data_IF_662680657134
#
_entry.id   IF_662680657134
#
_cell.length_a   1.000
_cell.length_b   1.000
_cell.length_c   1.000
_cell.angle_alpha   90.00
_cell.angle_beta   90.00
_cell.angle_gamma   90.00
#
_symmetry.space_group_name_H-M   'P 1'
#
loop_
_entity.id
_entity.type
_entity.pdbx_description
1 polymer ?
#
# COMPACT_ATOMS: atom_id res chain seq x y z
N UNK A 1 -6.88 10.64 -16.73
CA UNK A 1 -6.71 11.31 -15.26
C UNK A 1 -7.89 10.31 -14.10
N UNK A 2 -7.28 9.98 -13.30
CA UNK A 2 -8.78 8.69 -12.87
C UNK A 2 -8.80 9.80 -11.75
N UNK A 3 -10.16 10.05 -11.77
CA UNK A 3 -10.90 10.74 -9.99
C UNK A 3 -10.45 10.25 -8.92
N UNK A 4 -9.94 8.60 -9.03
CA UNK A 4 -9.61 8.24 -7.37
C UNK A 4 -8.65 8.75 -7.28
N UNK A 5 -7.38 9.15 -7.97
CA UNK A 5 -6.26 10.12 -7.87
C UNK A 5 -6.36 11.21 -6.78
N UNK A 6 -7.19 12.61 -7.41
CA UNK A 6 -7.62 13.32 -6.99
C UNK A 6 -8.35 13.56 -5.84
N UNK A 7 -9.67 12.51 -5.27
CA UNK A 7 -10.02 11.94 -4.45
C UNK A 7 -8.89 11.70 -3.68
N UNK A 8 -7.98 11.09 -3.69
CA UNK A 8 -7.22 10.66 -2.36
C UNK A 8 -6.89 11.94 -1.64
N UNK A 9 -6.25 12.85 -2.86
CA UNK A 9 -5.68 14.04 -2.13
C UNK A 9 -5.90 15.01 -1.74
N UNK A 10 -7.49 15.31 -2.12
CA UNK A 10 -8.22 15.78 -1.29
C UNK A 10 -8.96 15.41 0.25
N UNK A 11 -9.16 14.05 0.30
CA UNK A 11 -9.25 13.43 1.73
C UNK A 11 -8.32 13.50 2.58
N UNK A 12 -6.93 13.33 1.88
CA UNK A 12 -5.63 13.34 2.93
C UNK A 12 -5.74 14.49 3.80
N UNK A 13 -5.58 16.05 2.58
CA UNK A 13 -6.03 17.49 2.83
C UNK A 13 -6.98 17.66 4.12
N UNK A 14 -8.12 17.38 3.74
CA UNK A 14 -9.36 17.19 4.44
C UNK A 14 -8.90 16.84 6.02
N UNK A 15 -8.40 15.45 5.77
CA UNK A 15 -8.09 14.66 7.02
C UNK A 15 -6.77 15.42 7.90
N UNK A 16 -6.10 16.07 7.17
CA UNK A 16 -5.11 16.42 7.92
C UNK A 16 -5.56 17.79 9.04
N UNK A 17 -5.83 18.29 8.24
CA UNK A 17 -6.73 19.99 8.53
C UNK A 17 -7.88 19.42 9.61
N UNK A 18 -8.66 18.75 9.69
CA UNK A 18 -9.93 18.00 10.57
C UNK A 18 -8.94 17.69 12.04
N UNK A 19 -8.16 16.84 11.52
CA UNK A 19 -6.88 16.53 13.62
C UNK A 19 -6.06 17.53 13.56
N UNK A 20 -5.83 18.95 12.83
CA UNK A 20 -4.88 20.11 13.01
C UNK A 20 -5.71 20.81 14.04
N UNK A 21 -7.24 20.76 13.62
CA UNK A 21 -8.36 21.51 14.23
C UNK A 21 -8.87 20.80 15.64
N UNK A 22 -8.70 19.85 15.61
CA UNK A 22 -8.87 19.05 17.16
C UNK A 22 -8.26 18.82 18.11
N UNK A 23 -6.54 19.42 18.10
CA UNK A 23 -5.56 19.11 19.10
C UNK A 23 -5.62 18.26 19.86
N UNK A 24 -6.12 18.87 21.32
CA UNK A 24 -5.88 17.61 21.87
C UNK A 24 -7.50 17.22 22.53
N UNK A 25 -8.28 17.29 21.63
CA UNK A 25 -9.66 16.31 21.65
C UNK A 25 -9.54 15.57 20.80
N UNK A 26 -8.03 15.30 19.86
CA UNK A 26 -7.60 13.59 19.37
C UNK A 26 -7.93 12.39 20.47
N UNK A 27 -7.84 12.90 21.53
CA UNK A 27 -7.55 12.15 22.70
C UNK A 27 -8.73 11.21 23.74
N UNK A 28 -10.07 12.25 23.26
CA UNK A 28 -10.88 11.55 23.63
C UNK A 28 -11.54 10.70 22.38
N UNK A 29 -12.04 9.64 22.94
CA UNK A 29 -12.53 8.75 21.89
C UNK A 29 -14.08 8.85 21.00
N UNK A 30 -14.54 9.71 22.03
CA UNK A 30 -15.96 10.46 21.49
C UNK A 30 -16.30 11.64 20.56
N UNK A 31 -15.38 12.65 20.64
CA UNK A 31 -15.00 13.86 20.14
C UNK A 31 -14.21 14.12 18.99
N UNK A 32 -13.03 12.85 19.08
CA UNK A 32 -11.99 13.21 17.88
C UNK A 32 -12.24 12.22 17.41
N UNK A 33 -11.90 10.79 17.60
CA UNK A 33 -11.91 9.76 16.98
C UNK A 33 -12.80 8.71 16.06
N UNK A 34 -14.10 9.12 16.93
CA UNK A 34 -15.73 8.51 16.60
C UNK A 34 -15.76 9.39 14.87
N UNK A 35 -15.79 11.03 14.70
CA UNK A 35 -16.57 10.96 13.69
C UNK A 35 -15.31 11.66 12.64
N UNK A 36 -13.93 11.14 12.73
CA UNK A 36 -12.99 10.69 11.89
C UNK A 36 -12.96 9.29 11.20
N UNK A 37 -13.10 8.23 12.48
CA UNK A 37 -13.60 6.83 12.06
C UNK A 37 -15.00 6.73 10.77
N UNK A 38 -15.82 7.52 11.06
CA UNK A 38 -17.05 7.33 10.19
C UNK A 38 -16.68 8.17 8.90
N UNK A 39 -16.07 9.16 8.89
CA UNK A 39 -15.74 9.68 7.61
C UNK A 39 -14.79 9.35 6.92
N UNK A 40 -13.74 8.20 7.55
CA UNK A 40 -12.90 7.30 6.40
C UNK A 40 -13.49 6.40 6.46
N UNK A 41 -14.55 5.40 7.44
CA UNK A 41 -15.36 4.72 6.71
C UNK A 41 -16.20 4.64 5.53
N UNK A 42 -16.58 5.91 5.59
CA UNK A 42 -17.65 6.86 4.22
C UNK A 42 -16.80 6.79 3.15
N UNK A 43 -15.29 7.03 3.28
CA UNK A 43 -14.59 6.72 2.20
C UNK A 43 -14.20 5.72 1.44
N UNK A 44 -13.60 4.87 2.14
CA UNK A 44 -13.51 3.23 2.50
C UNK A 44 -14.20 2.51 1.36
N UNK A 45 -16.05 2.98 1.92
CA UNK A 45 -16.83 1.82 1.07
C UNK A 45 -17.23 2.92 -0.27
N UNK A 46 -16.63 3.95 -0.85
CA UNK A 46 -16.90 4.42 -1.74
C UNK A 46 -15.62 3.78 -2.82
N UNK A 47 -14.70 3.71 -1.99
CA UNK A 47 -13.64 3.18 -2.54
C UNK A 47 -13.46 1.85 -2.98
N UNK A 48 -14.09 0.72 -2.05
CA UNK A 48 -14.36 -0.26 -2.49
C UNK A 48 -15.49 -0.51 -3.30
N UNK A 49 -16.35 0.18 -3.23
CA UNK A 49 -17.07 -0.02 -4.64
C UNK A 49 -16.84 0.02 -5.90
N UNK A 50 -15.50 1.07 -5.95
CA UNK A 50 -14.77 0.93 -7.22
C UNK A 50 -13.91 -0.41 -7.26
N UNK A 51 -14.19 -1.31 -7.02
CA UNK A 51 -13.53 -2.70 -6.71
C UNK A 51 -12.03 -2.38 -6.57
N UNK A 52 -11.26 -1.29 -5.87
CA UNK A 52 -9.68 -0.94 -5.55
C UNK A 52 -9.41 -0.87 -4.23
N UNK A 53 -9.41 -1.60 -3.99
CA UNK A 53 -8.56 -2.76 -2.74
C UNK A 53 -7.43 -1.86 -1.97
N UNK A 54 -6.56 -1.85 -3.23
CA UNK A 54 -5.17 -0.81 -2.73
C UNK A 54 -5.21 0.38 -2.35
N UNK A 55 -6.43 1.19 -3.03
CA UNK A 55 -6.72 2.46 -2.81
C UNK A 55 -7.31 2.58 -1.28
N UNK A 56 -8.08 1.58 -1.00
CA UNK A 56 -8.65 1.79 0.59
C UNK A 56 -7.37 1.23 1.22
N UNK A 57 -6.35 0.28 1.41
CA UNK A 57 -5.42 0.08 2.07
C UNK A 57 -4.71 1.42 2.43
N UNK A 58 -4.02 1.73 1.29
CA UNK A 58 -3.50 2.91 1.50
C UNK A 58 -4.17 4.30 2.73
N UNK A 59 -5.38 4.04 2.20
CA UNK A 59 -5.77 5.55 2.71
C UNK A 59 -6.28 4.87 4.39
N UNK A 60 -6.53 3.64 4.71
CA UNK A 60 -6.49 2.96 5.94
C UNK A 60 -4.99 3.93 6.76
N UNK A 61 -3.91 3.16 6.38
CA UNK A 61 -2.14 3.20 6.64
C UNK A 61 -2.27 4.44 6.87
N UNK A 62 -2.79 5.24 5.76
CA UNK A 62 -2.04 7.13 6.40
C UNK A 62 -3.11 7.66 7.28
N UNK A 63 -4.00 7.05 7.35
CA UNK A 63 -5.11 7.78 8.25
C UNK A 63 -4.75 7.30 9.69
N UNK A 64 -4.48 5.88 9.80
CA UNK A 64 -3.49 5.25 10.87
C UNK A 64 -2.19 6.23 11.48
N UNK A 65 -1.56 6.14 10.59
CA UNK A 65 -0.24 7.22 10.96
C UNK A 65 -0.54 8.34 11.08
N UNK A 66 -1.40 9.27 10.43
CA UNK A 66 -1.95 10.65 10.81
C UNK A 66 -2.28 10.21 12.34
N UNK A 67 -2.92 9.61 12.87
CA UNK A 67 -3.67 9.37 14.32
C UNK A 67 -2.24 9.01 15.24
N UNK A 68 -1.56 8.38 15.02
CA UNK A 68 -0.39 8.16 15.67
C UNK A 68 0.46 9.48 16.06
N UNK A 69 0.62 9.87 14.87
CA UNK A 69 1.53 11.62 14.99
C UNK A 69 0.43 12.77 15.30
N UNK A 70 -1.12 12.16 15.78
CA UNK A 70 -1.59 13.12 16.50
C UNK A 70 -1.75 13.33 17.73
N UNK A 71 -1.34 11.83 18.37
CA UNK A 71 -1.01 11.44 20.12
C UNK A 71 -2.05 11.09 20.32
N UNK A 72 -3.14 10.43 19.38
CA UNK A 72 -4.02 9.41 20.15
C UNK A 72 -3.44 8.45 21.28
N UNK A 73 -4.38 8.11 21.85
CA UNK A 73 -4.48 6.90 23.23
C UNK A 73 -4.47 5.71 22.59
N UNK A 74 -3.86 4.77 23.43
CA UNK A 74 -3.18 3.64 22.61
C UNK A 74 -4.65 3.06 22.84
N UNK A 75 -6.05 2.79 23.85
CA UNK A 75 -7.49 2.77 24.08
C UNK A 75 -7.79 3.12 22.42
N UNK A 76 -7.30 4.69 22.01
CA UNK A 76 -8.10 4.99 21.09
C UNK A 76 -7.43 3.96 19.81
N UNK A 77 -6.52 3.68 19.63
CA UNK A 77 -5.76 2.84 18.85
C UNK A 77 -6.33 1.33 18.53
N UNK A 78 -6.47 1.29 19.74
CA UNK A 78 -7.16 -0.34 19.80
C UNK A 78 -8.51 0.08 19.05
N UNK A 79 -9.54 0.77 19.71
CA UNK A 79 -10.73 0.80 18.87
C UNK A 79 -10.49 1.26 16.87
N UNK A 80 -9.80 2.27 17.13
CA UNK A 80 -9.34 1.99 15.49
C UNK A 80 -9.28 0.55 14.69
N UNK A 81 -8.07 -0.26 15.39
CA UNK A 81 -7.70 -1.15 15.06
C UNK A 81 -9.04 -2.23 14.97
N UNK A 82 -9.91 -2.30 15.88
CA UNK A 82 -11.03 -2.94 16.37
C UNK A 82 -12.11 -2.65 14.82
N UNK A 83 -12.29 -1.20 14.59
CA UNK A 83 -13.46 -0.90 13.85
C UNK A 83 -12.44 -0.77 12.08
N UNK A 84 -11.48 -0.96 11.80
CA UNK A 84 -10.55 -1.68 10.34
C UNK A 84 -10.75 -2.94 10.25
N UNK A 85 -10.92 -3.79 11.30
CA UNK A 85 -11.09 -5.11 10.66
C UNK A 85 -12.13 -5.59 11.11
N UNK A 86 -13.08 -4.56 11.55
CA UNK A 86 -14.59 -4.90 11.08
C UNK A 86 -15.01 -4.31 9.98
N UNK A 87 -14.31 -3.41 9.06
CA UNK A 87 -14.59 -3.04 7.44
C UNK A 87 -14.13 -3.99 6.94
N UNK A 88 -12.91 -4.39 6.94
CA UNK A 88 -12.33 -5.43 6.07
C UNK A 88 -12.66 -6.83 6.17
N UNK A 89 -13.32 -6.92 7.29
CA UNK A 89 -13.84 -8.34 6.96
C UNK A 89 -14.96 -8.79 6.27
N UNK A 90 -16.10 -7.90 6.11
CA UNK A 90 -16.89 -7.93 4.58
C UNK A 90 -16.37 -7.93 3.55
N UNK A 91 -15.43 -7.02 3.35
CA UNK A 91 -14.71 -6.54 1.75
C UNK A 91 -14.17 -8.06 1.70
N UNK A 92 -13.60 -8.47 2.23
CA UNK A 92 -12.62 -9.98 2.17
C UNK A 92 -13.82 -11.04 1.64
N UNK A 93 -15.38 -11.17 2.06
CA UNK A 93 -15.98 -12.42 1.54
C UNK A 93 -16.88 -11.70 0.43
N UNK A 94 -16.93 -10.41 -0.37
CA UNK A 94 -17.13 -9.84 -1.39
C UNK A 94 -16.42 -9.89 -2.50
N UNK A 95 -14.59 -10.42 -2.36
CA UNK A 95 -13.85 -10.30 -3.26
C UNK A 95 -12.75 -11.76 -3.03
N UNK A 96 -13.36 -12.71 -2.98
CA UNK A 96 -13.39 -13.81 -3.17
C UNK A 96 -11.37 -14.17 -3.69
N UNK A 97 -11.03 -13.29 -4.70
CA UNK A 97 -9.93 -13.09 -5.44
C UNK A 97 -8.86 -12.47 -4.61
N UNK A 98 -8.91 -11.29 -3.76
CA UNK A 98 -8.22 -11.11 -2.51
C UNK A 98 -7.84 -12.18 -0.97
N UNK A 99 -8.62 -13.13 -1.11
CA UNK A 99 -8.49 -14.09 -0.73
C UNK A 99 -7.43 -15.23 -1.21
N UNK A 100 -7.55 -15.62 -2.66
CA UNK A 100 -6.87 -16.14 -2.81
C UNK A 100 -5.35 -15.92 -3.36
N UNK A 101 -5.03 -14.50 -3.61
CA UNK A 101 -3.65 -14.04 -3.26
C UNK A 101 -3.28 -13.96 -2.05
N UNK A 102 -3.83 -13.57 -0.54
CA UNK A 102 -3.55 -13.92 0.42
C UNK A 102 -2.88 -15.15 0.78
N UNK A 103 -3.61 -16.08 0.59
CA UNK A 103 -3.54 -17.60 0.72
C UNK A 103 -2.36 -18.34 -0.47
N UNK A 104 -2.48 -18.15 -1.32
CA UNK A 104 -1.23 -17.77 -2.56
C UNK A 104 0.10 -17.50 -1.77
N UNK A 105 0.13 -16.38 -1.08
CA UNK A 105 1.21 -15.69 -0.10
C UNK A 105 1.59 -16.87 0.96
N UNK A 106 0.32 -16.65 1.83
CA UNK A 106 0.56 -17.73 2.85
C UNK A 106 1.24 -19.36 2.86
N UNK A 107 0.46 -20.06 1.50
CA UNK A 107 0.51 -21.35 1.53
C UNK A 107 1.56 -21.50 0.72
N UNK A 108 2.30 -21.24 -0.07
CA UNK A 108 3.29 -21.88 -0.93
C UNK A 108 3.78 -20.72 -2.35
N UNK A 109 4.08 -19.99 -1.78
CA UNK A 109 4.30 -18.59 -3.50
C UNK A 109 5.29 -19.00 -4.43
N UNK A 110 5.65 -20.30 -4.00
CA UNK A 110 6.73 -20.47 -5.42
C UNK A 110 6.38 -22.16 -6.10
N UNK A 111 4.40 -22.73 -5.33
CA UNK A 111 4.28 -23.91 -6.24
C UNK A 111 2.91 -23.26 -6.91
N UNK A 112 3.24 -21.93 -6.70
CA UNK A 112 1.38 -21.12 -7.35
C UNK A 112 1.38 -21.84 -9.20
N UNK A 113 0.62 -22.04 -9.43
CA UNK A 113 0.37 -22.60 -10.89
C UNK A 113 -0.05 -21.57 -11.93
N UNK A 114 -0.05 -21.94 -13.35
CA UNK A 114 -0.01 -20.84 -14.46
C UNK A 114 -1.22 -20.23 -14.72
N UNK A 115 -1.51 -19.21 -13.80
CA UNK A 115 -2.65 -17.98 -13.19
C UNK A 115 -2.72 -17.92 -11.77
N UNK A 116 -2.04 -18.41 -10.89
CA UNK A 116 -2.14 -17.89 -9.68
C UNK A 116 -0.67 -17.71 -8.77
N UNK A 117 -0.41 -16.68 -8.55
CA UNK A 117 1.26 -16.27 -8.26
C UNK A 117 1.78 -16.53 -9.41
N UNK A 118 1.73 -16.44 -10.95
CA UNK A 118 2.82 -16.21 -11.95
C UNK A 118 3.39 -15.21 -11.97
N UNK A 119 3.07 -13.85 -11.67
CA UNK A 119 3.40 -12.41 -11.70
C UNK A 119 4.64 -12.82 -10.60
N UNK A 120 4.43 -13.22 -9.60
CA UNK A 120 5.03 -13.19 -8.43
C UNK A 120 6.49 -13.79 -8.60
N UNK A 121 6.53 -15.25 -9.22
CA UNK A 121 7.33 -16.05 -9.12
C UNK A 121 8.01 -15.68 -10.27
N UNK A 122 7.67 -15.04 -11.24
CA UNK A 122 8.72 -13.95 -12.20
C UNK A 122 9.56 -12.85 -11.93
N UNK A 123 8.60 -12.28 -11.47
CA UNK A 123 8.81 -10.72 -10.70
C UNK A 123 10.45 -11.27 -9.72
N UNK A 124 10.02 -12.69 -9.03
CA UNK A 124 11.09 -13.26 -8.26
C UNK A 124 12.18 -13.67 -9.04
N UNK A 125 12.32 -14.10 -10.65
CA UNK A 125 12.78 -14.28 -11.14
C UNK A 125 13.72 -13.77 -11.42
N UNK A 126 12.92 -12.73 -12.13
CA UNK A 126 13.71 -11.68 -12.36
C UNK A 126 14.85 -11.22 -11.88
N UNK A 127 14.44 -10.85 -10.82
CA UNK A 127 15.39 -10.36 -9.35
C UNK A 127 16.63 -11.56 -9.31
N UNK A 128 16.32 -12.37 -9.09
CA UNK A 128 17.04 -13.94 -9.04
C UNK A 128 18.48 -13.83 -10.45
N UNK A 129 17.84 -13.25 -11.51
CA UNK A 129 18.76 -13.56 -12.65
C UNK A 129 19.70 -12.56 -12.66
N UNK A 130 19.14 -11.12 -12.08
CA UNK A 130 19.84 -9.92 -12.59
C UNK A 130 21.01 -10.10 -11.68
N UNK A 131 21.86 -10.49 -10.52
CA UNK A 131 22.89 -10.72 -9.76
C UNK A 131 23.08 -9.61 -9.22
N UNK A 132 24.53 -9.30 -8.63
CA UNK A 132 25.05 -8.29 -8.78
C UNK A 132 24.86 -6.80 -9.43
N UNK A 133 25.02 -7.15 -10.75
CA UNK A 133 25.86 -6.08 -11.68
C UNK A 133 24.44 -5.70 -13.08
N UNK A 134 23.23 -6.63 -12.78
CA UNK A 134 22.64 -6.98 -13.57
C UNK A 134 23.20 -7.74 -14.89
N UNK A 135 21.67 -7.87 -15.60
CA UNK A 135 22.18 -8.73 -16.77
C UNK A 135 22.44 -7.25 -18.37
N UNK A 136 22.41 -6.20 -18.06
CA UNK A 136 22.68 -5.54 -18.92
C UNK A 136 21.45 -4.78 -19.29
N UNK A 137 20.99 -2.85 -19.66
CA UNK A 137 20.49 -2.77 -20.07
C UNK A 137 19.36 -2.79 -21.18
N UNK A 138 17.98 -2.99 -21.07
CA UNK A 138 17.41 -3.74 -22.07
C UNK A 138 17.57 -5.10 -22.27
N UNK A 139 18.46 -5.98 -21.87
CA UNK A 139 18.56 -7.18 -21.97
C UNK A 139 17.89 -8.15 -20.96
N UNK A 140 16.51 -7.50 -20.26
CA UNK A 140 15.72 -7.97 -19.23
C UNK A 140 14.89 -9.18 -20.17
N UNK A 141 15.15 -10.42 -19.93
CA UNK A 141 14.18 -11.80 -20.47
C UNK A 141 12.82 -11.54 -20.20
N UNK A 142 12.87 -11.55 -18.47
CA UNK A 142 11.49 -11.47 -17.95
C UNK A 142 10.35 -10.48 -17.93
N UNK A 143 11.18 -9.40 -19.20
CA UNK A 143 10.45 -8.32 -19.21
C UNK A 143 9.32 -8.96 -20.52
N UNK A 144 9.74 -9.31 -21.16
CA UNK A 144 8.86 -10.51 -22.37
C UNK A 144 7.68 -11.05 -21.59
N UNK A 145 7.85 -11.89 -20.50
CA UNK A 145 6.89 -12.90 -19.99
C UNK A 145 5.97 -12.42 -19.08
N UNK A 146 6.76 -10.92 -18.29
CA UNK A 146 5.49 -10.61 -17.41
C UNK A 146 4.09 -9.58 -18.17
N UNK A 147 3.25 -10.10 -17.18
CA UNK A 147 2.14 -8.73 -17.63
C UNK A 147 2.16 -7.29 -17.08
N UNK A 148 2.23 -6.67 -17.85
CA UNK A 148 2.67 -5.48 -17.66
C UNK A 148 3.64 -5.14 -16.82
N UNK A 149 5.18 -5.16 -17.21
CA UNK A 149 6.43 -4.98 -16.79
C UNK A 149 6.86 -3.40 -16.45
N UNK A 150 6.32 -2.41 -17.45
CA UNK A 150 6.24 -1.30 -17.56
C UNK A 150 5.48 -0.16 -16.36
N UNK A 151 4.47 -1.21 -15.41
CA UNK A 151 3.66 -0.91 -14.85
C UNK A 151 4.29 -0.88 -13.24
N UNK A 152 3.10 -2.95 -13.44
CA UNK A 152 3.42 -3.07 -11.89
C UNK A 152 4.53 -4.10 -11.18
N UNK A 153 5.36 -4.33 -12.41
CA UNK A 153 7.02 -4.94 -12.17
C UNK A 153 8.06 -4.31 -11.96
N UNK A 154 7.96 -2.96 -12.70
CA UNK A 154 9.27 -2.40 -13.35
C UNK A 154 10.67 -2.13 -12.01
N UNK A 155 10.01 -2.56 -10.79
CA UNK A 155 11.07 -2.79 -10.02
C UNK A 155 11.90 -4.00 -10.19
N UNK A 156 10.96 -5.45 -10.21
CA UNK A 156 11.79 -6.61 -11.04
C UNK A 156 12.99 -6.74 -11.91
N UNK A 157 11.96 -5.66 -13.05
CA UNK A 157 12.83 -5.25 -14.55
C UNK A 157 14.32 -4.42 -13.97
N UNK A 158 14.15 -3.40 -13.26
CA UNK A 158 15.41 -2.58 -12.49
C UNK A 158 15.88 -3.92 -11.56
N UNK A 159 15.88 -4.64 -11.16
CA UNK A 159 16.56 -5.18 -10.12
C UNK A 159 17.26 -6.11 -11.03
N UNK A 160 16.62 -6.77 -11.87
CA UNK A 160 17.30 -7.94 -13.53
C UNK A 160 18.12 -6.89 -14.41
N UNK A 161 18.25 -5.79 -15.07
CA UNK A 161 18.64 -5.10 -15.73
C UNK A 161 19.81 -4.60 -15.26
N UNK A 162 19.60 -4.11 -13.73
CA UNK A 162 21.22 -3.07 -13.15
C UNK A 162 21.31 -3.89 -11.81
N UNK A 163 20.62 -5.19 -11.63
CA UNK A 163 21.14 -5.79 -10.16
C UNK A 163 21.06 -5.51 -9.23
N UNK A 164 21.18 -5.96 -8.37
CA UNK A 164 21.53 -5.42 -6.64
C UNK A 164 21.90 -4.13 -6.69
N UNK A 165 22.76 -3.85 -7.35
CA UNK A 165 23.44 -2.13 -6.74
C UNK A 165 22.27 -1.56 -7.22
N UNK A 166 22.10 -1.89 -8.77
CA UNK A 166 21.26 -0.26 -9.44
C UNK A 166 19.79 -0.19 -8.60
N UNK A 167 19.27 -1.48 -7.91
CA UNK A 167 18.02 -1.92 -7.25
C UNK A 167 18.15 -1.19 -5.75
N UNK A 168 19.24 -1.41 -5.16
CA UNK A 168 19.58 -0.86 -4.18
C UNK A 168 19.69 0.42 -4.07
N UNK A 169 19.98 1.58 -5.53
CA UNK A 169 20.07 2.59 -5.61
C UNK A 169 18.73 3.38 -5.86
N UNK A 170 18.10 2.73 -6.29
CA UNK A 170 15.94 3.33 -6.47
C UNK A 170 15.79 3.15 -4.61
N UNK A 171 15.95 1.94 -4.42
CA UNK A 171 15.49 1.92 -2.67
C UNK A 171 16.10 2.78 -1.77
N UNK A 172 17.58 3.41 -2.00
CA UNK A 172 18.45 4.30 -1.62
C UNK A 172 17.86 5.78 -1.51
N UNK A 173 17.22 6.02 -2.39
CA UNK A 173 16.47 7.33 -3.12
C UNK A 173 15.23 7.30 -2.40
N UNK A 174 14.11 6.90 -2.96
CA UNK A 174 12.98 6.62 -2.03
C UNK A 174 13.00 6.59 -0.64
N UNK A 175 14.44 5.93 -0.12
CA UNK A 175 14.75 6.13 1.42
C UNK A 175 15.05 7.34 1.90
N UNK A 176 16.12 8.14 1.01
CA UNK A 176 16.40 9.66 0.97
C UNK A 176 14.89 10.32 0.74
N UNK A 177 14.41 10.48 0.11
CA UNK A 177 13.36 11.64 -0.53
C UNK A 177 11.89 10.96 1.07
N UNK A 178 12.14 10.00 1.72
CA UNK A 178 11.03 9.67 2.56
C UNK A 178 11.43 10.40 4.10
N UNK A 179 13.04 10.03 4.19
CA UNK A 179 13.57 10.71 5.24
C UNK A 179 13.58 12.01 5.17
N UNK A 180 13.60 12.78 3.93
CA UNK A 180 13.88 14.54 4.29
C UNK A 180 12.24 14.90 4.08
N UNK A 181 10.89 14.13 3.79
CA UNK A 181 9.77 14.43 4.19
C UNK A 181 10.11 14.58 5.64
N UNK A 182 10.01 13.42 6.02
CA UNK A 182 9.84 13.40 7.79
C UNK A 182 10.65 14.20 8.59
N UNK A 183 12.04 14.56 7.71
CA UNK A 183 13.24 15.71 8.52
C UNK A 183 11.90 17.36 8.60
N UNK A 184 11.35 17.51 7.38
CA UNK A 184 10.39 18.95 7.24
C UNK A 184 9.11 18.84 7.90
N UNK A 185 8.81 17.42 8.37
CA UNK A 185 6.88 17.44 8.93
C UNK A 185 7.73 17.90 10.84
#
# INVERSE_FOLDING_TARGET
MQPAELAKLGVMIYMSVWLASKGEEIRHLTLGLMPFALLLMFLCVLVVLQPDFSTAALLVATASAMLVVAGADVRGLLVWLLFVCAVLMPVSVIAPYVFVRIRSWLGSPLRASVGEGFQLMQSLGALQKGGWLGVGLGQSEQKLALYAPHSDCIFAVIGEELGFVGAGFVVALYGLWTWRGLRIA
#
